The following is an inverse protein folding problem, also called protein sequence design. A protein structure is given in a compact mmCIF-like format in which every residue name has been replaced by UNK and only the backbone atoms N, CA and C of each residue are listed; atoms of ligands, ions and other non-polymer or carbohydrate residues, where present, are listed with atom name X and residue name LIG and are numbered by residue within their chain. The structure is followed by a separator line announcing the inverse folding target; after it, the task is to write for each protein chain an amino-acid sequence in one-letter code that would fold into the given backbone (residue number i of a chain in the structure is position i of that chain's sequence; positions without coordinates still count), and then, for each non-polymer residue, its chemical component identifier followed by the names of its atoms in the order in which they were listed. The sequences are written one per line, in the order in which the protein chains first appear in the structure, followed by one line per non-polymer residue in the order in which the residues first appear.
data_IF_317682876213
#
_entry.id   IF_317682876213
#
_cell.length_a   1.000
_cell.length_b   1.000
_cell.length_c   1.000
_cell.angle_alpha   90.00
_cell.angle_beta   90.00
_cell.angle_gamma   90.00
#
_symmetry.space_group_name_H-M   'P 1'
#
loop_
_entity.id
_entity.type
_entity.pdbx_description
1 polymer ?
#
# COMPACT_ATOMS: atom_id res chain seq x y z
N UNK A 1 14.76 -36.01 -68.25
CA UNK A 1 14.79 -36.46 -66.94
C UNK A 1 15.47 -35.47 -66.33
N UNK A 2 14.86 -35.01 -65.49
CA UNK A 2 15.24 -33.85 -64.32
C UNK A 2 14.87 -34.37 -63.31
N UNK A 3 15.51 -34.21 -62.14
CA UNK A 3 14.97 -34.77 -60.55
C UNK A 3 16.56 -34.19 -59.54
N UNK A 4 16.80 -33.24 -59.23
CA UNK A 4 17.93 -33.21 -58.67
C UNK A 4 17.01 -33.06 -56.79
N UNK A 5 17.34 -34.08 -56.17
CA UNK A 5 17.04 -33.48 -54.78
C UNK A 5 17.97 -32.38 -53.86
N UNK A 6 17.75 -31.13 -53.92
CA UNK A 6 18.40 -30.46 -52.67
C UNK A 6 17.77 -29.82 -51.48
N UNK A 7 17.98 -30.82 -50.25
CA UNK A 7 17.70 -30.33 -49.32
C UNK A 7 18.69 -29.53 -48.34
N UNK A 8 18.72 -28.08 -47.97
CA UNK A 8 19.65 -27.44 -47.80
C UNK A 8 18.59 -26.89 -45.76
N UNK A 9 19.22 -27.29 -45.03
CA UNK A 9 19.15 -27.09 -43.59
C UNK A 9 19.90 -25.67 -43.37
N UNK A 10 19.83 -24.86 -43.17
CA UNK A 10 20.73 -23.97 -42.11
C UNK A 10 21.08 -23.69 -41.61
N UNK A 11 22.47 -23.30 -41.27
CA UNK A 11 23.01 -23.76 -39.49
C UNK A 11 23.27 -23.07 -38.89
N UNK A 12 21.72 -23.26 -37.69
CA UNK A 12 21.52 -22.20 -36.74
C UNK A 12 23.37 -21.64 -35.92
N UNK A 13 23.29 -20.59 -36.49
CA UNK A 13 24.55 -19.69 -35.30
C UNK A 13 23.98 -18.20 -35.20
N UNK A 14 23.93 -17.57 -33.96
CA UNK A 14 23.78 -16.74 -33.57
C UNK A 14 22.26 -15.69 -32.91
N UNK A 15 21.95 -16.38 -32.15
CA UNK A 15 20.83 -15.41 -31.24
C UNK A 15 21.48 -16.14 -29.83
N UNK A 16 22.36 -15.37 -29.24
CA UNK A 16 22.83 -15.43 -27.79
C UNK A 16 21.52 -15.06 -26.91
N UNK A 17 20.53 -15.31 -27.08
CA UNK A 17 19.51 -14.63 -26.31
C UNK A 17 19.47 -15.84 -24.76
N UNK A 18 20.30 -15.40 -23.73
CA UNK A 18 20.41 -15.94 -22.53
C UNK A 18 19.26 -17.08 -22.28
N UNK A 19 19.53 -18.58 -22.48
CA UNK A 19 18.12 -19.17 -21.89
C UNK A 19 17.80 -19.51 -21.06
N UNK A 20 17.26 -18.20 -20.02
CA UNK A 20 16.47 -18.31 -19.17
C UNK A 20 15.18 -18.54 -18.65
N UNK A 21 14.57 -20.30 -19.06
CA UNK A 21 13.23 -20.36 -19.18
C UNK A 21 12.43 -19.62 -18.45
N UNK A 22 11.20 -19.14 -18.57
CA UNK A 22 9.91 -18.36 -18.17
C UNK A 22 9.68 -19.51 -16.99
N UNK A 23 9.92 -20.77 -17.00
CA UNK A 23 9.59 -21.30 -15.57
C UNK A 23 10.40 -20.70 -14.34
N UNK A 24 11.74 -20.59 -14.72
CA UNK A 24 12.85 -20.37 -13.64
C UNK A 24 12.77 -19.25 -13.17
N UNK A 25 12.29 -18.09 -14.18
CA UNK A 25 12.21 -17.02 -13.74
C UNK A 25 11.32 -16.55 -12.69
N UNK A 26 9.70 -17.55 -13.24
CA UNK A 26 8.98 -17.27 -12.53
C UNK A 26 9.10 -17.97 -11.07
N UNK A 27 9.80 -18.77 -11.02
CA UNK A 27 10.62 -19.28 -9.55
C UNK A 27 11.38 -18.56 -8.78
N UNK A 28 12.31 -17.78 -9.41
CA UNK A 28 12.91 -16.73 -9.08
C UNK A 28 12.10 -15.57 -8.60
N UNK A 29 11.33 -15.01 -9.19
CA UNK A 29 10.63 -14.23 -8.71
C UNK A 29 9.51 -14.31 -7.54
N UNK A 30 8.74 -15.79 -7.23
CA UNK A 30 8.23 -16.47 -6.09
C UNK A 30 8.99 -16.48 -5.06
N UNK A 31 10.37 -17.20 -5.35
CA UNK A 31 11.39 -16.60 -4.35
C UNK A 31 11.68 -15.62 -3.48
N UNK A 32 12.14 -15.00 -4.31
CA UNK A 32 11.95 -13.15 -3.88
C UNK A 32 10.74 -12.51 -2.95
N UNK A 33 9.57 -12.89 -3.74
CA UNK A 33 8.35 -12.38 -3.12
C UNK A 33 8.26 -12.73 -1.19
N UNK A 34 8.62 -14.66 -1.25
CA UNK A 34 8.33 -15.30 -0.38
C UNK A 34 9.28 -14.79 0.96
N UNK A 35 10.65 -14.68 0.12
CA UNK A 35 11.73 -13.62 1.36
C UNK A 35 10.87 -12.83 1.99
N UNK A 36 10.72 -11.47 0.69
CA UNK A 36 9.94 -10.34 1.10
C UNK A 36 9.21 -10.59 2.46
N UNK A 37 7.94 -11.26 2.38
CA UNK A 37 6.94 -11.42 3.27
C UNK A 37 7.11 -11.93 4.64
N UNK A 38 9.06 -12.91 4.65
CA UNK A 38 8.85 -13.61 5.93
C UNK A 38 9.24 -12.55 7.14
N UNK A 39 8.71 -12.42 8.36
CA UNK A 39 8.82 -11.98 9.63
C UNK A 39 10.36 -11.86 9.67
N UNK A 40 11.52 -13.33 9.73
CA UNK A 40 12.63 -13.33 10.09
C UNK A 40 13.80 -12.87 8.85
N UNK A 41 13.21 -12.21 7.88
CA UNK A 41 14.26 -11.89 6.87
C UNK A 41 15.00 -10.12 7.47
N UNK A 42 15.95 -10.19 7.40
CA UNK A 42 17.03 -8.98 7.66
C UNK A 42 16.44 -7.95 6.87
N UNK A 43 16.94 -7.03 7.98
CA UNK A 43 16.08 -5.75 7.75
C UNK A 43 17.35 -5.50 6.07
N UNK A 44 18.31 -5.37 6.15
CA UNK A 44 19.24 -5.36 5.07
C UNK A 44 18.60 -5.96 3.34
N UNK A 45 18.31 -6.92 3.58
CA UNK A 45 17.76 -7.84 2.45
C UNK A 45 16.60 -7.47 2.02
N UNK A 46 15.39 -6.83 3.28
CA UNK A 46 14.02 -5.90 3.05
C UNK A 46 14.67 -4.73 2.43
N UNK A 47 15.78 -3.81 2.73
CA UNK A 47 16.01 -2.89 2.00
C UNK A 47 16.20 -3.01 0.28
N UNK A 48 17.15 -4.31 -0.08
CA UNK A 48 16.99 -4.61 -1.31
C UNK A 48 15.47 -4.91 -2.13
N UNK A 49 15.23 -5.52 -1.34
CA UNK A 49 13.60 -6.25 -1.98
C UNK A 49 12.90 -4.84 -2.12
N UNK A 50 12.93 -3.68 -1.26
CA UNK A 50 12.16 -2.68 -1.55
C UNK A 50 12.82 -1.58 -2.70
N UNK A 51 13.74 -2.40 -3.26
CA UNK A 51 14.07 -1.51 -4.66
C UNK A 51 13.93 -2.81 -6.03
N UNK A 52 13.08 -3.25 -5.72
CA UNK A 52 13.17 -4.79 -6.56
C UNK A 52 11.99 -4.03 -7.94
N UNK A 53 12.86 -4.24 -9.19
CA UNK A 53 11.81 -3.58 -10.31
C UNK A 53 10.04 -4.19 -9.90
N UNK A 54 10.31 -5.65 -9.88
CA UNK A 54 8.83 -6.06 -9.69
C UNK A 54 8.28 -5.64 -8.37
N UNK A 55 6.92 -4.68 -8.41
CA UNK A 55 6.09 -3.93 -7.46
C UNK A 55 6.01 -5.04 -6.66
N UNK A 56 5.40 -6.15 -6.89
CA UNK A 56 5.02 -7.33 -6.28
C UNK A 56 5.90 -7.66 -5.14
N UNK A 57 7.10 -7.82 -5.32
CA UNK A 57 8.15 -7.75 -4.47
C UNK A 57 8.02 -6.88 -3.42
N UNK A 58 7.71 -5.42 -4.21
CA UNK A 58 8.10 -4.21 -3.15
C UNK A 58 6.98 -4.26 -1.99
N UNK A 59 5.67 -4.66 -2.49
CA UNK A 59 4.53 -4.72 -1.92
C UNK A 59 4.41 -6.04 -1.04
N UNK A 60 5.07 -7.13 -1.13
CA UNK A 60 5.40 -7.96 0.33
C UNK A 60 6.46 -7.29 0.85
N UNK A 61 7.31 -6.64 0.90
CA UNK A 61 8.16 -5.96 1.80
C UNK A 61 7.11 -4.77 2.62
N UNK A 62 6.61 -4.26 1.77
CA UNK A 62 5.35 -3.40 2.40
C UNK A 62 4.59 -4.04 3.47
N UNK A 63 4.18 -6.02 2.80
CA UNK A 63 3.21 -6.48 4.06
C UNK A 63 3.88 -6.68 5.09
N UNK A 64 5.60 -7.05 5.04
CA UNK A 64 6.06 -7.52 6.19
C UNK A 64 6.22 -7.11 7.21
N UNK A 65 5.32 -7.44 8.34
CA UNK A 65 5.32 -6.99 9.73
C UNK A 65 6.36 -6.54 10.87
N UNK A 66 7.22 -7.08 10.41
CA UNK A 66 8.67 -6.40 11.36
C UNK A 66 9.40 -5.28 9.74
N UNK A 67 8.77 -5.13 9.20
CA UNK A 67 9.46 -4.10 8.22
C UNK A 67 10.37 -3.07 9.01
N UNK A 68 11.35 -2.36 8.71
CA UNK A 68 11.79 -1.12 9.05
C UNK A 68 10.78 0.24 9.28
N UNK A 69 10.51 0.65 10.06
CA UNK A 69 9.56 1.97 9.63
C UNK A 69 10.57 2.72 8.38
N UNK A 70 11.70 2.91 8.40
CA UNK A 70 12.65 3.70 7.16
C UNK A 70 12.26 3.25 5.74
N UNK A 71 12.16 2.06 5.68
CA UNK A 71 11.37 1.36 4.83
C UNK A 71 9.91 1.33 3.92
N UNK A 72 9.24 1.32 5.17
CA UNK A 72 7.73 1.74 5.04
C UNK A 72 7.76 2.72 4.70
N UNK A 73 8.01 4.33 5.38
CA UNK A 73 8.37 5.51 4.58
C UNK A 73 8.88 5.39 3.29
N UNK A 74 9.82 4.96 3.05
CA UNK A 74 10.31 5.02 1.67
C UNK A 74 9.01 4.19 0.70
N UNK A 75 8.29 3.31 0.72
CA UNK A 75 7.94 2.42 0.28
C UNK A 75 6.17 3.26 0.21
N UNK A 76 5.93 4.07 0.89
CA UNK A 76 4.72 5.27 1.27
C UNK A 76 4.59 5.95 -0.15
N UNK A 77 5.92 6.15 -0.54
CA UNK A 77 6.01 7.10 -2.09
C UNK A 77 6.31 6.09 -3.08
N UNK A 78 5.99 5.01 -2.90
CA UNK A 78 6.28 4.12 -4.02
C UNK A 78 4.63 4.58 -5.55
N UNK A 79 5.30 4.62 -6.77
CA UNK A 79 4.57 4.67 -7.50
C UNK A 79 3.33 3.70 -8.01
N UNK A 80 3.17 2.71 -7.44
CA UNK A 80 2.03 1.60 -7.58
C UNK A 80 0.98 2.02 -5.92
N UNK A 81 0.15 2.16 -6.28
CA UNK A 81 -1.14 2.09 -5.23
C UNK A 81 -1.12 0.37 -4.41
N UNK A 82 -1.01 -0.31 -5.19
CA UNK A 82 -1.01 -1.75 -4.06
C UNK A 82 0.29 -1.73 -3.22
N UNK A 83 1.60 -0.78 -3.75
CA UNK A 83 2.30 -1.41 -2.36
C UNK A 83 2.44 -0.30 -1.27
N UNK A 84 1.58 1.24 -1.89
CA UNK A 84 1.20 1.91 -0.73
C UNK A 84 0.19 1.76 0.51
N UNK A 85 -1.07 1.02 -0.17
CA UNK A 85 -2.09 -0.06 0.32
C UNK A 85 -1.41 -0.84 1.51
N UNK A 86 -0.36 -1.34 0.75
CA UNK A 86 0.33 -2.64 1.80
C UNK A 86 1.14 -1.99 2.78
N UNK A 87 1.34 -0.70 2.52
CA UNK A 87 1.99 0.16 3.77
C UNK A 87 1.03 0.69 4.55
N UNK A 88 -0.06 1.39 4.25
CA UNK A 88 -1.04 2.10 4.78
C UNK A 88 -1.46 0.72 5.71
N UNK A 89 -1.80 -0.61 5.58
CA UNK A 89 -2.27 -1.48 6.19
C UNK A 89 -1.22 -2.12 6.89
N UNK A 90 -0.33 -1.92 7.14
CA UNK A 90 0.89 -2.88 8.21
C UNK A 90 0.49 -2.20 9.72
N UNK A 91 0.53 -2.76 10.37
CA UNK A 91 0.31 -2.63 11.31
C UNK A 91 1.53 -1.78 11.97
N UNK A 92 3.57 -1.87 11.52
CA UNK A 92 4.49 -1.65 11.77
C UNK A 92 4.23 -0.15 11.36
N UNK A 93 3.60 0.51 10.39
CA UNK A 93 3.43 2.09 10.06
C UNK A 93 2.74 3.00 11.19
N UNK A 94 4.06 3.66 11.10
CA UNK A 94 4.29 4.69 12.10
C UNK A 94 3.65 6.00 11.92
N UNK A 95 3.26 6.97 12.66
CA UNK A 95 2.54 8.38 12.65
C UNK A 95 3.18 9.25 11.02
N UNK A 96 4.16 9.35 11.26
CA UNK A 96 5.27 10.06 10.22
C UNK A 96 4.69 9.24 8.79
N UNK A 97 4.54 8.16 8.17
CA UNK A 97 4.14 7.19 7.47
C UNK A 97 2.87 7.47 6.98
N UNK A 98 1.62 7.53 7.96
CA UNK A 98 0.49 7.74 7.67
C UNK A 98 0.07 9.20 7.26
N UNK A 99 0.86 9.89 7.83
CA UNK A 99 0.95 11.52 7.56
C UNK A 99 1.28 11.80 5.84
N UNK A 100 2.35 10.64 5.59
CA UNK A 100 2.58 10.81 4.23
C UNK A 100 1.79 10.23 2.85
N UNK A 101 0.69 9.05 3.64
CA UNK A 101 -0.51 8.43 2.52
C UNK A 101 -1.71 9.51 2.54
N UNK A 102 -1.61 10.18 3.70
CA UNK A 102 -2.83 11.62 3.78
C UNK A 102 -2.03 12.22 3.25
N UNK A 103 -1.47 12.78 2.70
CA UNK A 103 -1.09 13.89 1.69
C UNK A 103 -1.08 13.36 0.13
N UNK A 104 -1.43 11.76 -0.18
CA UNK A 104 -1.27 11.10 -1.41
C UNK A 104 -2.25 12.10 -2.39
N UNK A 105 -1.40 12.58 -3.78
CA UNK A 105 -2.84 12.72 -4.59
C UNK A 105 -3.90 11.49 -4.88
N UNK A 106 -3.48 10.64 -4.82
CA UNK A 106 -4.29 9.88 -4.93
C UNK A 106 -5.37 8.90 -3.96
N UNK A 107 -6.82 9.70 -4.79
CA UNK A 107 -7.79 9.45 -2.94
C UNK A 107 -7.68 8.41 -2.55
N UNK A 108 -7.66 7.23 -2.96
CA UNK A 108 -8.06 5.56 -2.77
C UNK A 108 -7.03 5.60 -1.81
N UNK A 109 -5.81 6.29 -1.98
CA UNK A 109 -4.82 6.04 -0.84
C UNK A 109 -5.54 6.37 0.41
N UNK A 110 -5.84 8.15 0.25
CA UNK A 110 -6.29 9.18 1.67
C UNK A 110 -7.79 8.00 1.88
N UNK A 111 -8.39 7.58 1.19
CA UNK A 111 -9.47 6.52 1.55
C UNK A 111 -9.08 5.42 2.29
N UNK A 112 -8.11 4.58 2.24
CA UNK A 112 -7.54 3.53 2.52
C UNK A 112 -6.64 3.90 4.31
N UNK A 113 -6.04 4.86 4.19
CA UNK A 113 -5.75 5.30 5.29
C UNK A 113 -6.94 6.05 6.29
N UNK A 114 -8.34 6.89 6.22
CA UNK A 114 -9.45 7.01 6.92
C UNK A 114 -10.00 5.86 7.46
N UNK A 115 -10.05 4.85 6.18
CA UNK A 115 -10.81 3.37 7.17
C UNK A 115 -9.79 2.91 7.74
N UNK A 116 -8.50 2.67 7.87
CA UNK A 116 -7.95 1.62 8.59
C UNK A 116 -7.80 2.00 10.11
N UNK A 117 -8.50 0.69 10.72
CA UNK A 117 -8.32 0.71 12.45
C UNK A 117 -7.22 1.51 12.98
N UNK A 118 -6.03 1.01 12.88
CA UNK A 118 -4.45 1.63 13.53
C UNK A 118 -4.42 2.67 12.93
N UNK A 119 -4.68 3.91 12.48
CA UNK A 119 -4.42 4.65 11.98
C UNK A 119 -4.00 5.67 12.84
N UNK A 120 -2.89 6.84 12.95
CA UNK A 120 -2.44 7.30 13.60
C UNK A 120 -3.41 8.86 14.12
N UNK A 121 -4.22 9.28 15.09
CA UNK A 121 -4.63 10.59 15.10
C UNK A 121 -4.64 11.37 14.09
N UNK A 122 -3.62 11.78 14.24
CA UNK A 122 -2.74 13.35 13.69
C UNK A 122 -3.26 12.95 11.95
N UNK A 123 -3.06 11.67 11.69
CA UNK A 123 -3.82 11.27 9.98
C UNK A 123 -4.89 11.65 10.03
N UNK A 124 -5.88 10.93 10.53
CA UNK A 124 -7.38 11.81 10.39
C UNK A 124 -7.42 12.63 11.15
N UNK A 125 -7.23 13.61 11.93
CA UNK A 125 -7.11 15.02 11.82
C UNK A 125 -7.22 15.43 10.49
N UNK A 126 -5.87 15.64 9.96
CA UNK A 126 -5.43 16.07 8.60
C UNK A 126 -6.59 15.55 7.77
N UNK A 127 -7.04 14.08 7.46
CA UNK A 127 -8.08 13.69 6.38
C UNK A 127 -9.64 14.24 7.14
N UNK A 128 -9.97 14.76 8.26
CA UNK A 128 -10.80 15.79 8.10
C UNK A 128 -11.07 16.88 7.92
N UNK A 129 -9.76 17.48 7.14
CA UNK A 129 -10.05 18.26 6.07
C UNK A 129 -10.00 18.06 4.90
N UNK A 130 -10.16 16.68 4.07
CA UNK A 130 -9.57 16.20 3.11
C UNK A 130 -10.61 17.24 1.74
N UNK A 131 -9.87 17.98 0.96
CA UNK A 131 -11.53 17.89 0.40
C UNK A 131 -12.50 17.44 -0.63
N UNK A 132 -12.06 15.99 -0.46
CA UNK A 132 -13.29 14.94 -1.03
C UNK A 132 -14.07 14.70 0.17
N UNK A 133 -15.70 15.20 0.30
CA UNK A 133 -16.57 14.90 1.25
C UNK A 133 -16.84 13.41 1.89
N UNK A 134 -16.36 12.00 0.99
CA UNK A 134 -16.26 10.96 0.98
C UNK A 134 -15.52 10.40 1.93
N UNK A 135 -14.11 11.24 1.94
CA UNK A 135 -12.97 10.66 3.44
C UNK A 135 -12.88 11.65 4.29
N UNK A 136 -13.88 12.62 4.61
CA UNK A 136 -14.08 13.09 5.34
C UNK A 136 -15.46 12.23 5.88
N UNK A 137 -16.75 11.82 5.23
CA UNK A 137 -17.23 10.58 6.04
C UNK A 137 -16.68 9.49 6.80
N UNK A 138 -15.56 9.01 5.90
CA UNK A 138 -15.05 8.00 6.40
C UNK A 138 -14.33 7.94 7.76
N UNK A 139 -13.73 9.67 7.71
CA UNK A 139 -13.16 9.99 9.16
C UNK A 139 -14.28 10.35 10.13
N UNK A 140 -15.44 10.60 9.74
CA UNK A 140 -16.59 10.68 10.64
C UNK A 140 -16.68 9.45 11.14
N UNK A 141 -17.04 8.21 10.11
CA UNK A 141 -17.17 6.75 10.93
C UNK A 141 -16.37 5.78 11.86
N UNK A 142 -14.59 6.52 11.56
CA UNK A 142 -13.81 6.57 12.06
C UNK A 142 -13.67 5.93 13.74
N UNK A 143 -13.69 4.43 14.27
CA UNK A 143 -13.22 4.67 15.47
C UNK A 143 -12.03 5.07 16.55
N UNK A 144 -11.23 5.38 15.69
CA UNK A 144 -9.54 5.75 16.31
C UNK A 144 -10.04 7.34 16.06
N UNK A 145 -10.66 8.18 15.32
CA UNK A 145 -10.92 9.83 15.14
C UNK A 145 -11.14 10.62 16.61
N UNK A 146 -10.46 11.52 16.88
CA UNK A 146 -10.58 11.49 18.37
C UNK A 146 -11.60 13.01 18.58
N UNK A 147 -12.29 12.70 19.41
CA UNK A 147 -13.71 13.86 19.73
C UNK A 147 -13.85 15.20 19.53
N UNK A 148 -12.48 15.86 19.46
CA UNK A 148 -12.19 16.71 18.87
C UNK A 148 -11.90 16.92 17.43
N UNK A 149 -11.54 16.05 16.96
CA UNK A 149 -12.18 16.43 15.36
C UNK A 149 -13.23 15.57 14.86
N UNK A 150 -14.14 14.89 15.53
CA UNK A 150 -15.62 14.52 15.44
C UNK A 150 -15.97 15.88 15.79
N UNK A 151 -16.33 16.93 16.60
CA UNK A 151 -16.56 18.13 16.87
C UNK A 151 -16.05 19.41 16.16
N UNK A 152 -15.54 19.09 15.42
CA UNK A 152 -14.71 19.91 14.24
C UNK A 152 -16.17 19.58 12.83
N UNK A 153 -16.10 18.41 12.43
CA UNK A 153 -16.74 17.47 11.57
C UNK A 153 -18.56 17.33 11.84
N UNK A 154 -18.99 18.24 12.80
CA UNK A 154 -19.92 18.69 13.02
C UNK A 154 -20.48 19.97 12.33
N UNK A 155 -19.46 20.72 12.00
CA UNK A 155 -19.68 22.00 11.12
C UNK A 155 -19.35 21.90 9.99
N UNK A 156 -19.42 20.25 9.26
CA UNK A 156 -18.78 19.89 7.96
C UNK A 156 -19.99 20.45 6.84
N UNK A 157 -19.64 20.86 5.49
CA UNK A 157 -20.39 21.32 4.76
C UNK A 157 -21.83 20.28 4.40
N UNK A 158 -21.39 19.61 4.85
CA UNK A 158 -22.42 18.03 4.05
C UNK A 158 -23.02 17.86 5.09
N UNK A 159 -24.33 17.65 5.09
CA UNK A 159 -25.29 17.39 6.26
C UNK A 159 -25.02 15.39 6.80
N UNK A 160 -24.65 14.50 5.96
CA UNK A 160 -24.30 13.04 6.11
C UNK A 160 -23.02 13.30 6.90
N UNK A 161 -22.22 14.24 6.63
CA UNK A 161 -20.93 14.26 7.74
C UNK A 161 -21.22 15.18 8.55
N UNK A 162 -21.80 15.52 8.96
CA UNK A 162 -21.91 16.14 10.53
C UNK A 162 -22.80 15.17 11.51
N UNK A 163 -24.00 14.48 10.36
CA UNK A 163 -24.76 13.77 11.58
C UNK A 163 -23.83 12.32 11.91
N UNK A 164 -23.03 12.05 10.64
CA UNK A 164 -22.12 10.71 11.00
C UNK A 164 -21.09 11.27 12.84
N UNK A 165 -20.62 12.40 12.40
CA UNK A 165 -20.02 12.97 13.57
C UNK A 165 -20.79 13.11 14.87
N UNK A 166 -21.66 13.94 15.11
CA UNK A 166 -22.39 13.54 15.51
C UNK A 166 -23.30 12.35 17.02
N UNK A 167 -23.39 11.61 15.63
CA UNK A 167 -23.98 10.05 16.11
C UNK A 167 -22.20 9.37 16.84
N UNK A 168 -21.25 9.04 16.16
CA UNK A 168 -20.02 8.78 16.82
C UNK A 168 -19.25 9.45 18.09
N UNK A 169 -19.87 10.35 18.09
CA UNK A 169 -19.70 11.34 19.07
C UNK A 169 -20.27 10.75 20.35
N UNK A 170 -21.43 10.63 20.24
CA UNK A 170 -22.72 10.20 21.27
C UNK A 170 -22.05 8.82 21.62
N UNK A 171 -22.34 7.88 20.68
CA UNK A 171 -21.73 6.45 20.83
C UNK A 171 -20.75 6.65 21.89
N UNK A 172 -19.90 6.95 21.83
CA UNK A 172 -18.79 6.96 22.41
C UNK A 172 -18.65 7.56 23.97
N UNK A 173 -19.49 8.98 24.33
CA UNK A 173 -20.08 9.22 25.83
C UNK A 173 -20.97 8.47 26.12
N UNK A 174 -21.58 7.26 25.67
CA UNK A 174 -22.68 6.44 25.68
C UNK A 174 -21.87 4.90 26.65
N UNK A 175 -20.64 5.23 26.03
CA UNK A 175 -19.71 3.36 26.10
C UNK A 175 -18.75 4.36 27.92
N UNK A 176 -18.86 5.07 27.90
CA UNK A 176 -17.41 5.63 29.20
C UNK A 176 -18.50 5.85 30.66
N UNK A 177 -19.86 5.67 30.49
CA UNK A 177 -20.42 5.42 31.69
C UNK A 177 -21.25 3.97 31.95
#
# INVERSE_FOLDING_TARGET
MVTFLRVSFPSFLGLLVLGVSLPVLADEARQKMRAARLPTTPPAQLALHATDPDWRVRREVASNRRAPREILRALAKDPRAEVKIAVATNLATDEATFLLLADDPDKTIRSVVARFEYVAPAALDKLARDPDPDIRLEVARGFNTRPETLKRLMNDAYPSIRQAAAQALASREAGRR
#
